data_IF_644124061782
#
_entry.id   IF_644124061782
#
_cell.length_a   1.000
_cell.length_b   1.000
_cell.length_c   1.000
_cell.angle_alpha   90.00
_cell.angle_beta   90.00
_cell.angle_gamma   90.00
#
_symmetry.space_group_name_H-M   'P 1'
#
loop_
_entity.id
_entity.type
_entity.pdbx_description
1 polymer ?
#
# COMPACT_ATOMS: atom_id res chain seq x y z
N UNK A 1 18.56 36.65 -26.27
CA UNK A 1 18.47 35.23 -25.57
C UNK A 1 17.93 34.57 -26.75
N UNK A 2 18.33 33.10 -26.60
CA UNK A 2 17.12 31.99 -27.51
C UNK A 2 15.96 32.36 -27.36
N UNK A 3 15.06 32.64 -28.45
CA UNK A 3 13.37 32.30 -28.24
C UNK A 3 13.35 31.63 -28.22
N UNK A 4 12.30 31.35 -26.94
CA UNK A 4 12.03 29.50 -26.24
C UNK A 4 11.42 28.93 -27.58
N UNK A 5 12.40 28.26 -27.51
CA UNK A 5 11.74 26.72 -28.64
C UNK A 5 10.60 26.23 -28.11
N UNK A 6 9.49 26.11 -28.95
CA UNK A 6 7.99 25.18 -28.31
C UNK A 6 8.22 23.94 -28.96
N UNK A 7 8.09 22.91 -28.64
CA UNK A 7 8.06 21.40 -29.40
C UNK A 7 6.80 20.78 -29.18
N UNK A 8 6.20 20.63 -30.57
CA UNK A 8 5.15 19.80 -31.11
C UNK A 8 5.41 18.60 -31.35
N UNK A 9 4.50 17.60 -30.58
CA UNK A 9 4.56 16.19 -30.20
C UNK A 9 3.13 15.89 -30.60
N UNK A 10 3.38 14.93 -31.78
CA UNK A 10 2.21 13.92 -32.19
C UNK A 10 1.71 12.89 -31.07
N UNK A 11 0.64 12.60 -30.63
CA UNK A 11 0.00 12.05 -29.63
C UNK A 11 -1.16 11.85 -29.79
N UNK A 12 -1.99 10.46 -29.91
CA UNK A 12 -3.13 10.00 -30.05
C UNK A 12 -3.93 10.76 -31.26
N UNK A 13 -3.28 11.21 -31.99
CA UNK A 13 -3.88 12.07 -33.56
C UNK A 13 -4.24 13.26 -33.17
N UNK A 14 -3.18 13.97 -32.24
CA UNK A 14 -3.41 15.50 -31.94
C UNK A 14 -1.96 16.33 -32.20
N UNK A 15 -2.05 17.17 -32.33
CA UNK A 15 -0.41 18.39 -32.24
C UNK A 15 -0.62 18.78 -30.84
N UNK A 16 0.62 18.32 -29.65
CA UNK A 16 0.32 19.07 -28.44
C UNK A 16 1.38 19.97 -28.74
N UNK A 17 1.29 21.23 -28.38
CA UNK A 17 2.49 21.82 -28.41
C UNK A 17 3.13 21.67 -26.72
N UNK A 18 3.93 21.81 -26.68
CA UNK A 18 5.05 21.59 -25.59
C UNK A 18 6.13 22.74 -24.90
N UNK A 19 5.80 23.63 -23.97
CA UNK A 19 6.38 25.00 -23.98
C UNK A 19 7.31 24.92 -23.44
N UNK A 20 8.62 25.63 -23.44
CA UNK A 20 9.94 25.90 -22.55
C UNK A 20 10.66 24.01 -22.25
N UNK A 21 10.51 23.06 -23.20
CA UNK A 21 10.64 21.94 -23.32
C UNK A 21 12.08 21.43 -22.62
N UNK A 22 13.21 22.60 -22.80
CA UNK A 22 14.50 22.74 -21.93
C UNK A 22 14.61 23.14 -20.22
N UNK A 23 13.36 23.04 -20.35
CA UNK A 23 13.33 23.82 -18.62
C UNK A 23 13.47 22.54 -17.78
N UNK A 24 14.48 22.76 -16.97
CA UNK A 24 15.05 21.51 -15.98
C UNK A 24 14.14 21.57 -14.90
N UNK A 25 13.28 20.40 -15.19
CA UNK A 25 12.38 19.77 -13.81
C UNK A 25 12.83 19.46 -12.68
N UNK A 26 13.99 18.35 -13.26
CA UNK A 26 14.98 17.79 -11.75
C UNK A 26 16.52 18.40 -12.05
N UNK A 27 16.63 19.21 -11.61
CA UNK A 27 18.14 19.48 -11.81
C UNK A 27 19.37 18.68 -11.15
N UNK A 28 19.15 17.67 -10.24
CA UNK A 28 20.10 16.76 -9.29
C UNK A 28 20.10 15.88 -10.11
N UNK A 29 18.77 15.43 -11.25
CA UNK A 29 19.22 14.02 -12.27
C UNK A 29 19.08 14.54 -13.76
N UNK A 30 19.46 15.92 -13.89
CA UNK A 30 19.66 16.42 -15.09
C UNK A 30 18.15 16.21 -16.18
N UNK A 31 16.88 16.14 -15.22
CA UNK A 31 15.40 15.96 -16.49
C UNK A 31 14.83 17.25 -16.56
N UNK A 32 14.68 17.64 -18.40
CA UNK A 32 14.21 18.82 -18.70
C UNK A 32 12.52 18.13 -18.43
N UNK A 33 12.07 19.44 -18.55
CA UNK A 33 10.21 19.77 -19.01
C UNK A 33 9.93 18.55 -19.96
N UNK A 34 10.49 18.06 -20.79
CA UNK A 34 10.03 17.52 -21.77
C UNK A 34 10.59 15.77 -22.06
N UNK A 35 12.01 15.67 -21.06
CA UNK A 35 12.12 14.38 -20.66
C UNK A 35 11.04 13.99 -19.95
N UNK A 36 10.76 14.39 -19.36
CA UNK A 36 9.28 14.56 -18.22
C UNK A 36 7.99 14.17 -19.55
N UNK A 37 7.74 14.89 -19.94
CA UNK A 37 6.69 14.24 -21.27
C UNK A 37 6.47 13.38 -21.94
N UNK A 38 8.12 12.81 -22.27
CA UNK A 38 8.33 12.03 -23.18
C UNK A 38 9.06 10.50 -22.32
N UNK A 39 8.91 10.66 -21.18
CA UNK A 39 8.32 9.26 -20.19
C UNK A 39 6.98 9.09 -20.20
N UNK A 40 6.05 9.75 -19.67
CA UNK A 40 4.55 9.64 -20.02
C UNK A 40 4.26 9.04 -20.94
N UNK A 41 4.71 9.60 -22.22
CA UNK A 41 4.38 8.90 -23.24
C UNK A 41 4.92 7.46 -23.83
N UNK A 42 6.20 7.53 -22.90
CA UNK A 42 6.49 5.58 -23.37
C UNK A 42 5.83 4.75 -22.27
N UNK A 43 5.34 5.43 -21.38
CA UNK A 43 4.47 4.27 -20.44
C UNK A 43 2.90 4.48 -20.61
N UNK A 44 2.58 5.37 -21.46
CA UNK A 44 1.09 6.40 -21.37
C UNK A 44 0.14 4.99 -21.23
N UNK A 45 0.53 3.90 -22.12
CA UNK A 45 -0.92 2.69 -21.46
C UNK A 45 -1.46 2.55 -20.17
N UNK A 46 0.05 2.54 -19.33
CA UNK A 46 -0.09 2.10 -17.68
C UNK A 46 -0.32 3.27 -17.00
N UNK A 47 0.04 4.26 -17.44
CA UNK A 47 -0.33 5.79 -16.76
C UNK A 47 -1.73 6.34 -17.08
N UNK A 48 -2.44 6.08 -18.10
CA UNK A 48 -4.10 6.10 -18.42
C UNK A 48 -4.47 4.73 -17.65
N UNK A 49 -4.23 3.87 -17.81
CA UNK A 49 -4.87 2.77 -17.09
C UNK A 49 -5.42 3.62 -15.36
N UNK A 50 -4.62 4.11 -14.69
CA UNK A 50 -4.46 4.69 -13.38
C UNK A 50 -5.49 5.65 -13.32
N UNK A 51 -5.59 6.91 -14.50
CA UNK A 51 -6.39 8.12 -14.60
C UNK A 51 -7.39 8.43 -15.08
N UNK A 52 -7.54 7.08 -16.48
CA UNK A 52 -8.46 7.50 -17.45
C UNK A 52 -9.93 7.75 -16.90
N UNK A 53 -10.76 8.55 -17.66
CA UNK A 53 -11.41 8.93 -17.10
C UNK A 53 -11.96 9.54 -15.80
N UNK A 54 -11.38 9.87 -14.92
CA UNK A 54 -11.20 10.20 -13.19
C UNK A 54 -10.78 11.64 -13.56
N UNK A 55 -11.32 12.84 -12.77
CA UNK A 55 -11.98 13.88 -12.60
C UNK A 55 -10.24 14.35 -11.67
N UNK A 56 -9.20 15.01 -12.03
CA UNK A 56 -7.50 14.94 -11.45
C UNK A 56 -7.73 16.49 -11.12
N UNK A 57 -6.83 16.35 -9.94
CA UNK A 57 -6.61 17.53 -8.71
C UNK A 57 -4.71 17.96 -9.35
N UNK A 58 -4.66 18.88 -10.06
CA UNK A 58 -3.43 19.30 -10.84
C UNK A 58 -2.66 19.87 -9.67
N UNK A 59 -1.53 19.11 -9.29
CA UNK A 59 -0.61 19.80 -8.49
C UNK A 59 0.51 20.22 -9.45
N UNK A 60 0.74 21.31 -9.49
CA UNK A 60 1.61 21.93 -10.61
C UNK A 60 2.92 22.89 -10.19
N UNK A 61 3.90 21.83 -10.06
CA UNK A 61 5.78 22.29 -10.10
C UNK A 61 6.07 23.08 -11.15
N UNK A 62 4.99 23.91 -11.49
CA UNK A 62 5.90 25.33 -12.71
C UNK A 62 7.31 25.90 -12.90
N UNK A 63 8.29 25.29 -11.64
CA UNK A 63 9.67 25.89 -11.59
C UNK A 63 9.97 24.35 -11.32
N UNK A 64 9.66 23.35 -11.59
CA UNK A 64 10.72 21.99 -11.69
C UNK A 64 10.15 21.72 -10.01
N UNK A 65 10.50 20.30 -9.50
CA UNK A 65 10.50 19.65 -8.43
C UNK A 65 11.13 19.75 -7.32
N UNK A 66 11.81 20.78 -6.79
CA UNK A 66 12.54 21.78 -6.11
C UNK A 66 11.50 23.18 -5.58
N UNK A 67 11.04 23.49 -6.25
CA UNK A 67 9.95 24.66 -6.44
C UNK A 67 8.68 24.33 -5.54
N UNK A 68 8.19 25.37 -5.10
CA UNK A 68 7.03 25.62 -4.72
C UNK A 68 5.68 24.98 -5.85
N UNK A 69 4.97 23.71 -5.53
CA UNK A 69 3.69 23.39 -5.82
C UNK A 69 2.45 24.45 -5.81
N UNK A 70 1.67 24.68 -6.53
CA UNK A 70 0.07 24.53 -6.20
C UNK A 70 -0.79 24.16 -6.68
N UNK A 71 -2.00 23.59 -5.98
CA UNK A 71 -3.06 23.00 -6.77
C UNK A 71 -3.89 23.78 -7.31
N UNK A 72 -4.25 23.16 -8.36
CA UNK A 72 -5.36 24.30 -9.39
C UNK A 72 -6.08 22.77 -9.36
N UNK A 73 -7.59 22.58 -8.97
CA UNK A 73 -9.19 21.77 -9.51
C UNK A 73 -9.66 22.48 -10.02
N UNK A 74 -9.92 23.30 -9.94
CA UNK A 74 -10.57 24.39 -11.38
C UNK A 74 -9.64 24.15 -12.85
N UNK A 75 -10.30 23.41 -13.52
CA UNK A 75 -9.66 23.59 -14.98
C UNK A 75 -9.37 24.96 -15.44
N UNK A 76 -8.36 25.33 -16.24
CA UNK A 76 -8.16 26.78 -16.90
C UNK A 76 -9.01 26.93 -17.76
N UNK A 77 -9.36 28.41 -17.78
CA UNK A 77 -10.23 29.13 -18.62
C UNK A 77 -9.79 28.67 -20.21
N UNK A 78 -8.84 29.07 -20.38
CA UNK A 78 -8.14 28.64 -21.56
C UNK A 78 -7.57 27.62 -21.53
N UNK A 79 -7.96 26.90 -22.16
CA UNK A 79 -7.35 25.16 -22.85
C UNK A 79 -8.50 25.04 -23.98
N UNK A 80 -7.49 23.89 -24.63
CA UNK A 80 -7.71 23.34 -26.01
C UNK A 80 -9.21 22.92 -25.43
N UNK A 81 -9.74 22.77 -26.50
CA UNK A 81 -11.46 22.37 -26.72
C UNK A 81 -11.33 20.95 -26.62
N UNK A 82 -10.22 20.16 -26.66
CA UNK A 82 -10.22 18.87 -26.70
C UNK A 82 -9.82 18.69 -24.94
N UNK A 83 -10.32 19.07 -24.45
CA UNK A 83 -9.54 18.62 -23.22
C UNK A 83 -10.96 18.62 -22.17
N UNK A 84 -11.49 17.49 -21.73
CA UNK A 84 -12.74 17.13 -21.19
C UNK A 84 -12.48 17.96 -19.61
N UNK A 85 -13.86 17.69 -18.96
CA UNK A 85 -14.00 18.08 -18.28
C UNK A 85 -15.21 17.65 -17.14
N UNK A 86 -15.44 17.70 -15.68
CA UNK A 86 -16.33 17.14 -15.10
C UNK A 86 -16.74 18.30 -13.62
N UNK A 87 -18.41 18.33 -13.48
CA UNK A 87 -18.31 19.25 -12.21
C UNK A 87 -18.20 18.23 -11.06
N UNK A 88 -17.44 18.47 -10.34
CA UNK A 88 -17.11 18.06 -8.67
C UNK A 88 -17.45 18.27 -7.46
N UNK A 89 -18.25 18.38 -6.75
CA UNK A 89 -18.79 18.39 -5.58
C UNK A 89 -18.05 17.85 -4.20
N UNK A 90 -17.44 19.15 -3.67
CA UNK A 90 -16.65 19.66 -2.39
C UNK A 90 -16.94 18.72 -1.19
N UNK A 91 -16.88 18.26 0.08
CA UNK A 91 -17.35 17.91 0.91
C UNK A 91 -17.84 19.35 1.52
N UNK A 92 -17.55 20.15 1.28
CA UNK A 92 -17.67 21.99 1.70
C UNK A 92 -18.77 22.41 0.99
N UNK A 93 -19.49 21.87 -0.02
CA UNK A 93 -20.98 22.27 -0.98
C UNK A 93 -20.32 22.59 -2.12
N UNK A 94 -18.89 23.14 -1.95
CA UNK A 94 -18.53 24.03 -3.36
C UNK A 94 -18.48 23.24 -4.67
N UNK A 95 -18.54 23.64 -5.89
CA UNK A 95 -17.95 22.91 -6.66
C UNK A 95 -16.92 23.34 -7.58
N UNK A 96 -16.10 22.70 -8.44
CA UNK A 96 -15.70 22.81 -9.21
C UNK A 96 -15.50 22.09 -10.89
N UNK A 97 -15.65 22.44 -11.92
CA UNK A 97 -15.11 21.85 -12.71
C UNK A 97 -13.56 21.44 -12.41
N UNK A 98 -13.21 19.50 -13.25
CA UNK A 98 -11.73 19.06 -12.55
C UNK A 98 -11.79 18.72 -14.22
N UNK A 99 -10.52 18.33 -14.90
CA UNK A 99 -9.91 17.92 -16.26
C UNK A 99 -10.21 17.10 -15.52
N UNK A 100 -10.72 15.95 -17.22
CA UNK A 100 -10.65 14.80 -17.05
C UNK A 100 -9.85 14.00 -18.08
N UNK A 101 -8.95 13.21 -17.81
CA UNK A 101 -7.79 12.65 -18.96
C UNK A 101 -8.17 11.25 -19.30
N UNK A 102 -8.23 11.33 -20.80
CA UNK A 102 -9.29 9.61 -21.45
C UNK A 102 -7.69 9.34 -22.46
N UNK A 103 -7.33 10.45 -22.92
CA UNK A 103 -5.96 9.34 -23.90
C UNK A 103 -4.93 10.63 -23.89
N UNK A 104 -3.79 10.21 -24.50
CA UNK A 104 -2.46 10.70 -24.69
C UNK A 104 -2.17 11.72 -24.94
N UNK A 105 -3.27 12.40 -25.43
CA UNK A 105 -2.81 14.28 -25.75
C UNK A 105 -3.36 14.54 -24.54
N UNK A 106 -4.17 14.65 -23.67
CA UNK A 106 -4.43 15.00 -22.59
C UNK A 106 -3.43 14.93 -21.73
N UNK A 107 -3.11 13.30 -21.61
CA UNK A 107 -2.11 13.44 -20.25
C UNK A 107 -0.91 14.11 -20.36
N UNK A 108 0.18 14.19 -21.99
CA UNK A 108 0.53 15.16 -22.49
C UNK A 108 0.76 16.43 -22.13
N UNK A 109 -0.64 17.02 -22.43
CA UNK A 109 -1.05 18.59 -21.14
C UNK A 109 -1.56 18.21 -20.67
N UNK A 110 -1.71 17.66 -19.79
CA UNK A 110 -1.32 18.21 -18.40
C UNK A 110 -0.19 18.35 -17.84
N UNK A 111 0.80 17.56 -17.87
CA UNK A 111 2.30 17.62 -18.23
C UNK A 111 2.78 18.71 -18.47
N UNK A 112 2.51 18.81 -19.54
CA UNK A 112 3.09 20.33 -20.11
C UNK A 112 2.82 21.53 -19.05
N UNK A 113 1.29 21.55 -18.52
CA UNK A 113 1.18 22.25 -17.95
C UNK A 113 2.33 22.57 -15.86
N UNK A 114 2.76 21.28 -16.02
CA UNK A 114 3.40 21.53 -14.98
C UNK A 114 3.04 19.94 -13.70
N UNK A 115 2.07 19.28 -14.35
CA UNK A 115 1.79 18.07 -13.25
C UNK A 115 2.64 17.29 -13.34
N UNK A 116 4.20 17.40 -12.44
CA UNK A 116 4.86 15.98 -12.18
C UNK A 116 4.01 14.96 -11.43
N UNK A 117 3.53 14.56 -10.86
CA UNK A 117 2.41 13.78 -10.35
C UNK A 117 1.27 13.71 -11.04
N UNK A 118 0.67 12.52 -10.87
CA UNK A 118 -0.73 12.42 -11.31
C UNK A 118 -1.52 12.21 -10.17
N UNK A 119 -2.96 12.68 -9.77
CA UNK A 119 -3.01 12.91 -8.82
C UNK A 119 -4.83 12.77 -8.82
N UNK A 120 -5.34 11.79 -9.16
CA UNK A 120 -6.94 11.51 -10.01
C UNK A 120 -7.73 11.11 -8.54
N UNK A 121 -8.97 11.28 -8.45
CA UNK A 121 -9.87 11.25 -7.83
C UNK A 121 -10.24 9.47 -7.62
N UNK A 122 -10.76 8.66 -6.78
CA UNK A 122 -10.79 7.61 -6.83
C UNK A 122 -13.03 7.02 -7.38
N UNK A 123 -13.12 7.55 -8.09
CA UNK A 123 -14.16 7.71 -8.88
C UNK A 123 -13.78 8.48 -10.48
N UNK A 124 -14.93 7.94 -10.85
CA UNK A 124 -15.02 8.26 -12.58
C UNK A 124 -16.23 9.10 -12.99
N UNK A 125 -15.81 10.19 -14.32
CA UNK A 125 -16.22 11.24 -14.43
C UNK A 125 -18.60 10.64 -14.87
N UNK A 126 -18.30 9.53 -15.02
CA UNK A 126 -19.98 8.90 -14.98
C UNK A 126 -20.40 8.97 -13.82
N UNK A 127 -20.00 8.95 -12.73
CA UNK A 127 -20.21 8.69 -11.47
C UNK A 127 -19.60 9.00 -10.04
N UNK A 128 -19.81 10.23 -9.86
CA UNK A 128 -18.83 11.09 -8.86
C UNK A 128 -19.02 10.61 -7.61
N UNK A 129 -19.59 9.74 -7.11
CA UNK A 129 -20.75 9.47 -5.86
C UNK A 129 -19.90 8.39 -5.07
N UNK A 130 -19.79 6.84 -6.03
CA UNK A 130 -19.32 5.78 -5.86
C UNK A 130 -17.67 5.59 -6.19
N UNK A 131 -16.84 5.30 -5.17
CA UNK A 131 -15.78 4.97 -6.09
C UNK A 131 -15.27 3.69 -6.63
N UNK A 132 -14.95 3.45 -7.38
CA UNK A 132 -14.31 2.21 -7.54
C UNK A 132 -12.82 1.47 -7.44
N UNK A 133 -12.37 2.33 -6.69
CA UNK A 133 -11.52 1.82 -6.02
C UNK A 133 -11.34 2.14 -4.62
N UNK A 134 -10.93 0.82 -3.61
CA UNK A 134 -10.47 0.63 -2.62
C UNK A 134 -8.53 1.19 -2.45
N UNK A 135 -8.54 2.32 -2.04
CA UNK A 135 -6.43 2.31 -2.04
C UNK A 135 -6.46 1.97 -0.49
N UNK A 136 -5.44 1.70 -0.27
CA UNK A 136 -4.20 1.25 1.11
C UNK A 136 -3.33 1.39 0.60
N UNK A 137 -2.71 2.83 1.65
CA UNK A 137 -1.64 3.46 1.49
C UNK A 137 -1.06 3.21 2.94
N UNK A 138 0.34 3.24 2.68
CA UNK A 138 1.21 2.57 3.91
C UNK A 138 2.09 3.54 4.06
N UNK A 139 1.89 4.66 4.62
CA UNK A 139 2.67 5.16 5.37
C UNK A 139 3.67 5.04 6.51
N UNK A 140 4.88 4.51 6.40
CA UNK A 140 5.79 4.67 7.21
C UNK A 140 5.96 5.35 8.53
N UNK A 141 6.31 5.47 9.51
CA UNK A 141 6.37 6.77 10.60
C UNK A 141 8.04 6.74 10.63
N UNK A 142 8.43 8.04 11.31
CA UNK A 142 9.58 7.73 11.09
C UNK A 142 10.84 6.95 11.83
N UNK A 143 11.74 5.92 11.11
CA UNK A 143 12.66 5.10 11.49
C UNK A 143 12.03 4.03 11.17
N UNK A 144 10.91 3.70 10.44
CA UNK A 144 10.95 2.62 9.67
C UNK A 144 11.48 1.77 8.72
N UNK A 145 11.89 0.80 8.05
CA UNK A 145 12.77 0.59 7.37
C UNK A 145 12.02 0.08 6.19
N UNK A 146 12.50 0.01 4.96
CA UNK A 146 11.96 -0.67 3.85
C UNK A 146 11.60 -2.05 4.13
N UNK A 147 12.39 -2.96 4.28
CA UNK A 147 12.00 -4.44 4.62
C UNK A 147 10.62 -4.18 5.47
N UNK A 148 10.25 -3.58 6.68
CA UNK A 148 9.21 -3.49 7.17
C UNK A 148 8.33 -3.32 6.38
N UNK A 149 8.39 -2.30 5.18
CA UNK A 149 7.41 -1.99 4.43
C UNK A 149 6.55 -2.86 3.55
N UNK A 150 7.78 -3.13 3.48
CA UNK A 150 7.34 -4.62 2.15
C UNK A 150 6.78 -5.83 2.60
N UNK A 151 7.08 -6.20 4.21
CA UNK A 151 6.53 -7.21 5.25
C UNK A 151 4.91 -6.45 5.32
N UNK A 152 4.67 -5.43 5.80
CA UNK A 152 3.73 -4.50 5.99
C UNK A 152 2.09 -5.13 4.62
N UNK A 153 3.16 -5.15 3.59
CA UNK A 153 2.60 -5.17 1.98
C UNK A 153 1.91 -6.52 1.71
N UNK A 154 3.31 -7.31 2.03
CA UNK A 154 2.58 -9.15 2.24
C UNK A 154 1.37 -9.27 3.20
N UNK A 155 1.60 -9.01 4.30
CA UNK A 155 0.39 -9.41 5.33
C UNK A 155 -0.59 -8.27 4.88
N UNK A 156 -0.65 -7.00 4.21
CA UNK A 156 -1.99 -6.81 2.98
C UNK A 156 -2.12 -7.66 2.23
N UNK A 157 -1.40 -8.04 1.30
CA UNK A 157 -2.23 -8.83 0.79
C UNK A 157 -2.54 -10.27 1.30
N UNK A 158 -2.33 -10.97 2.15
CA UNK A 158 -3.05 -11.94 2.32
C UNK A 158 -4.62 -11.56 3.52
N UNK A 159 -4.17 -10.47 4.22
CA UNK A 159 -5.85 -9.67 4.50
C UNK A 159 -6.86 -9.85 3.60
N UNK A 160 -6.21 -9.12 2.11
CA UNK A 160 -7.04 -9.01 1.00
C UNK A 160 -7.50 -10.10 0.57
N UNK A 161 -6.64 -11.11 0.06
CA UNK A 161 -7.02 -12.54 0.05
C UNK A 161 -8.38 -12.98 0.59
N UNK A 162 -8.42 -13.02 2.22
CA UNK A 162 -9.17 -13.48 3.03
C UNK A 162 -10.36 -12.81 2.76
N UNK A 163 -10.43 -11.58 2.27
CA UNK A 163 -12.08 -11.00 1.56
C UNK A 163 -12.05 -10.89 0.72
N UNK A 164 -11.69 -11.72 -0.34
CA UNK A 164 -11.80 -12.17 -2.00
C UNK A 164 -11.38 -11.14 -2.38
N UNK A 165 -10.50 -10.03 -2.19
CA UNK A 165 -10.18 -8.85 -2.97
C UNK A 165 -8.72 -9.02 -3.83
N UNK A 166 -8.57 -8.72 -4.59
CA UNK A 166 -7.46 -8.67 -5.82
C UNK A 166 -6.22 -7.20 -5.94
N UNK A 167 -5.31 -7.38 -4.58
CA UNK A 167 -4.91 -6.16 -4.44
C UNK A 167 -3.40 -6.22 -6.00
N UNK A 168 -3.17 -4.54 -5.86
CA UNK A 168 -2.38 -4.33 -7.26
C UNK A 168 -1.08 -3.46 -6.16
N UNK A 169 0.02 -4.48 -5.89
CA UNK A 169 0.82 -3.23 -5.34
C UNK A 169 1.95 -2.17 -6.35
N UNK A 170 2.08 -1.23 -5.84
CA UNK A 170 2.97 -0.44 -6.40
C UNK A 170 3.69 0.66 -5.30
N UNK A 171 4.91 1.18 -5.79
CA UNK A 171 5.42 1.68 -5.05
C UNK A 171 5.10 3.19 -4.89
N UNK A 172 5.19 4.00 -3.27
CA UNK A 172 4.30 5.33 -3.36
C UNK A 172 5.30 5.90 -4.80
N UNK A 173 6.62 5.34 -4.80
CA UNK A 173 7.88 6.96 -5.43
C UNK A 173 7.97 7.65 -4.78
N UNK A 174 7.62 7.75 -3.50
CA UNK A 174 8.03 8.61 -2.27
C UNK A 174 9.01 7.63 -1.11
N UNK A 175 8.18 7.63 -0.02
CA UNK A 175 8.23 6.65 1.10
C UNK A 175 7.19 5.83 1.46
N UNK A 176 6.66 5.26 1.26
CA UNK A 176 5.40 4.83 1.20
C UNK A 176 5.19 3.65 0.42
N UNK A 177 4.06 3.08 0.35
CA UNK A 177 3.75 1.44 -0.83
C UNK A 177 2.31 1.82 -0.48
N UNK A 178 1.63 1.56 -1.81
CA UNK A 178 -0.18 1.77 -2.35
C UNK A 178 -0.14 0.30 -2.93
N UNK A 179 -1.57 -0.28 -2.14
CA UNK A 179 -2.32 -1.45 -3.00
C UNK A 179 -3.71 -0.75 -3.46
N UNK A 180 -4.04 -0.74 -4.56
CA UNK A 180 -4.99 -0.82 -5.03
C UNK A 180 -5.80 -1.92 -4.75
N UNK A 181 -7.28 -2.05 -4.82
CA UNK A 181 -8.15 -3.10 -5.62
C UNK A 181 -9.65 -2.24 -6.48
N UNK A 182 -9.79 -2.84 -7.71
CA UNK A 182 -11.19 -2.29 -7.86
C UNK A 182 -12.03 -3.21 -7.50
N UNK A 183 -13.01 -2.04 -7.26
CA UNK A 183 -14.43 -2.79 -6.37
C UNK A 183 -15.68 -1.82 -7.50
N UNK A 184 -16.40 -2.73 -7.07
CA UNK A 184 -17.76 -2.39 -7.83
C UNK A 184 -18.31 -0.70 -7.43
N UNK A 185 -18.69 -0.07 -8.55
CA UNK A 185 -19.13 1.68 -7.98
C UNK A 185 -19.90 1.75 -8.05
N UNK A 186 -20.63 0.55 -6.10
CA UNK A 186 -21.90 1.27 -5.70
C UNK A 186 -21.76 1.45 -4.29
N UNK A 187 -20.70 1.49 -3.86
CA UNK A 187 -20.29 2.13 -2.61
C UNK A 187 -20.37 3.68 -2.19
N UNK A 188 -20.99 4.21 -1.22
CA UNK A 188 -20.40 5.78 -1.00
C UNK A 188 -19.14 5.76 -0.12
N UNK A 189 -18.35 7.12 -0.41
CA UNK A 189 -17.18 7.30 0.01
C UNK A 189 -17.03 6.75 1.75
N UNK A 190 -18.25 7.33 2.47
CA UNK A 190 -18.61 6.79 3.82
C UNK A 190 -18.22 5.31 3.94
N UNK A 191 -18.90 4.66 3.22
CA UNK A 191 -18.54 3.35 3.18
C UNK A 191 -17.78 2.53 2.39
N UNK A 192 -16.85 2.60 1.82
CA UNK A 192 -15.09 2.66 0.90
C UNK A 192 -14.43 2.76 2.12
N UNK A 193 -14.19 3.95 2.73
CA UNK A 193 -13.85 4.28 3.98
C UNK A 193 -14.15 3.40 5.04
N UNK A 194 -14.75 3.26 5.87
CA UNK A 194 -15.58 1.90 6.59
C UNK A 194 -14.18 0.67 6.33
N UNK A 195 -14.54 0.05 5.20
CA UNK A 195 -13.86 -1.16 4.43
C UNK A 195 -12.70 -0.85 4.85
N UNK A 196 -12.18 0.36 4.70
CA UNK A 196 -10.76 0.93 4.88
C UNK A 196 -9.99 0.40 5.57
N UNK A 197 -11.17 0.85 6.89
CA UNK A 197 -10.67 0.96 8.48
C UNK A 197 -10.71 -0.43 9.00
N UNK A 198 -11.69 -1.46 8.61
CA UNK A 198 -11.82 -2.67 8.95
C UNK A 198 -10.92 -3.33 8.68
N UNK A 199 -10.30 -2.94 7.07
CA UNK A 199 -9.19 -3.69 6.24
C UNK A 199 -7.69 -3.66 7.61
N UNK A 200 -7.72 -2.29 7.72
CA UNK A 200 -6.06 -1.52 8.65
C UNK A 200 -6.60 -2.05 9.77
N UNK A 201 -7.46 -2.41 10.38
CA UNK A 201 -7.17 -2.98 12.04
C UNK A 201 -6.95 -4.25 11.69
N UNK A 202 -7.56 -5.46 10.88
CA UNK A 202 -7.01 -6.78 10.16
C UNK A 202 -5.61 -6.78 10.08
N UNK A 203 -4.84 -5.67 9.11
CA UNK A 203 -3.48 -5.92 9.55
C UNK A 203 -3.44 -5.51 10.48
N UNK A 204 -3.36 -4.32 10.99
CA UNK A 204 -2.84 -3.92 12.20
C UNK A 204 -2.79 -5.37 13.35
N UNK A 205 -4.19 -6.28 13.63
CA UNK A 205 -4.01 -7.13 14.22
C UNK A 205 -2.91 -8.38 14.13
N UNK A 206 -2.32 -8.90 12.54
CA UNK A 206 -1.41 -9.58 12.44
C UNK A 206 -0.37 -9.26 12.36
N UNK A 207 -0.04 -7.98 12.03
CA UNK A 207 0.97 -7.33 12.32
C UNK A 207 1.22 -6.45 13.26
N UNK A 208 1.07 -6.42 14.23
CA UNK A 208 0.40 -5.66 15.41
C UNK A 208 1.97 -4.77 15.91
N UNK A 209 3.47 -5.22 15.44
CA UNK A 209 4.89 -4.39 16.26
C UNK A 209 5.21 -3.58 14.91
N UNK A 210 4.35 -3.66 13.66
CA UNK A 210 5.21 -3.02 12.57
C UNK A 210 3.96 -2.60 12.10
N UNK A 211 2.70 -2.32 12.07
CA UNK A 211 1.67 -1.94 11.45
C UNK A 211 0.66 -1.12 12.39
N UNK A 212 0.02 -0.22 12.32
CA UNK A 212 -0.75 0.89 12.52
C UNK A 212 -2.39 0.91 11.93
N UNK A 213 -3.10 1.24 13.07
CA UNK A 213 -4.57 1.78 12.22
C UNK A 213 -4.28 2.74 13.59
N UNK A 214 -3.79 3.33 13.71
CA UNK A 214 -3.76 4.34 15.19
C UNK A 214 -4.02 5.77 14.04
N UNK A 215 -4.98 6.41 14.58
CA UNK A 215 -5.27 7.93 13.55
C UNK A 215 -4.23 9.12 14.66
N UNK A 216 -3.85 9.23 15.59
CA UNK A 216 -3.43 9.88 16.54
C UNK A 216 -1.67 9.97 16.06
N UNK A 217 -1.11 10.48 15.28
CA UNK A 217 0.56 10.64 15.23
C UNK A 217 1.43 10.50 16.38
N UNK A 218 1.12 10.71 17.77
CA UNK A 218 1.24 10.28 19.13
C UNK A 218 1.43 8.96 19.19
N UNK A 219 0.29 8.01 18.55
CA UNK A 219 0.02 6.60 19.16
C UNK A 219 0.33 5.61 18.39
N UNK A 220 1.23 6.39 16.83
CA UNK A 220 1.24 5.51 15.95
C UNK A 220 2.88 5.08 15.67
N UNK A 221 3.40 3.85 15.66
CA UNK A 221 4.58 3.01 15.55
C UNK A 221 4.53 2.32 14.02
N UNK A 222 5.20 2.32 13.50
CA UNK A 222 5.38 1.31 12.41
C UNK A 222 5.11 2.06 10.89
N UNK A 223 4.27 1.07 10.20
CA UNK A 223 3.68 1.55 8.81
C UNK A 223 2.21 1.71 9.18
N UNK A 224 1.89 3.10 9.43
CA UNK A 224 0.22 3.42 9.26
C UNK A 224 -0.36 3.18 8.10
N UNK A 225 -1.49 2.00 8.04
CA UNK A 225 -2.57 2.43 6.91
C UNK A 225 -3.56 3.30 6.84
N UNK A 226 -3.09 4.41 6.19
CA UNK A 226 -3.95 5.59 5.99
C UNK A 226 -5.07 5.30 5.45
N UNK A 227 -6.43 5.20 5.96
CA UNK A 227 -7.34 4.52 5.59
C UNK A 227 -7.96 5.86 5.46
N UNK A 228 -7.97 7.07 5.77
CA UNK A 228 -8.12 8.38 4.93
C UNK A 228 -7.37 8.69 3.55
N UNK A 229 -7.54 8.07 3.21
CA UNK A 229 -7.13 8.17 1.39
C UNK A 229 -8.15 7.95 1.11
N UNK A 230 -9.10 7.41 1.13
CA UNK A 230 -10.22 6.92 0.84
C UNK A 230 -11.18 7.90 1.24
N UNK A 231 -11.54 9.09 1.76
CA UNK A 231 -12.27 9.98 2.00
C UNK A 231 -12.85 10.72 0.94
N UNK A 232 -13.86 11.46 0.86
CA UNK A 232 -13.74 12.01 -0.79
C UNK A 232 -13.06 13.42 -0.30
N UNK A 233 -12.14 13.81 -1.64
CA UNK A 233 -12.02 14.76 -1.84
C UNK A 233 -10.17 14.51 -1.66
N UNK A 234 -10.15 13.54 -1.70
CA UNK A 234 -8.30 13.02 -0.99
C UNK A 234 -8.18 12.44 -2.15
N UNK A 235 -6.73 12.84 -2.90
CA UNK A 235 -6.23 12.42 -4.11
C UNK A 235 -5.01 11.47 -3.84
N UNK A 236 -4.49 10.70 -4.38
CA UNK A 236 -3.18 9.49 -4.33
C UNK A 236 -2.73 9.51 -5.48
N UNK A 237 -1.37 9.76 -5.84
CA UNK A 237 -0.25 9.55 -6.88
C UNK A 237 -0.79 8.28 -7.29
N UNK A 238 -1.07 8.51 -8.82
CA UNK A 238 -1.42 7.20 -9.81
C UNK A 238 -0.42 6.52 -10.12
N UNK A 239 -1.07 5.40 -10.63
CA UNK A 239 0.37 4.54 -11.27
C UNK A 239 1.49 5.32 -12.26
N UNK A 240 2.77 4.88 -12.41
CA UNK A 240 3.74 5.80 -12.84
C UNK A 240 3.75 7.13 -13.09
N UNK A 241 3.22 7.60 -11.80
CA UNK A 241 3.67 9.49 -11.36
C UNK A 241 4.94 9.31 -10.97
N UNK A 242 5.46 10.20 -11.89
CA UNK A 242 6.88 10.69 -11.47
C UNK A 242 6.43 11.36 -10.59
N UNK A 243 7.68 11.36 -9.23
CA UNK A 243 7.11 11.84 -7.77
C UNK A 243 8.18 13.05 -7.78
N UNK A 244 7.90 14.34 -7.25
CA UNK A 244 8.70 15.61 -7.38
C UNK A 244 9.81 15.35 -6.16
N UNK A 245 10.79 14.12 -6.58
CA UNK A 245 11.97 13.88 -5.54
C UNK A 245 13.07 14.04 -6.49
N UNK A 246 14.81 14.11 -6.07
CA UNK A 246 16.06 14.54 -6.40
C UNK A 246 16.30 13.94 -7.49
N UNK A 247 15.55 12.48 -7.17
CA UNK A 247 15.80 11.13 -8.56
C UNK A 247 14.87 10.79 -9.33
N UNK A 248 13.94 11.90 -9.28
CA UNK A 248 12.64 11.83 -10.13
C UNK A 248 12.43 10.57 -10.14
N UNK A 249 11.95 10.18 -8.69
CA UNK A 249 11.25 8.33 -8.74
C UNK A 249 10.17 8.50 -8.79
N UNK A 250 9.49 7.44 -9.05
CA UNK A 250 8.19 6.46 -9.77
C UNK A 250 7.10 6.02 -9.16
N UNK A 251 6.23 6.14 -8.51
CA UNK A 251 5.38 5.36 -8.53
C UNK A 251 4.85 4.24 -8.80
N UNK A 252 5.46 3.45 -8.99
CA UNK A 252 5.92 1.62 -10.38
C UNK A 252 4.65 0.74 -9.62
N UNK A 253 4.39 0.53 -10.61
CA UNK A 253 3.30 -1.08 -10.51
C UNK A 253 4.18 -2.04 -10.38
N UNK A 254 3.80 -2.66 -9.36
CA UNK A 254 4.52 -4.45 -9.25
C UNK A 254 3.92 -5.91 -9.75
N UNK A 255 3.99 -6.87 -10.07
CA UNK A 255 3.80 -8.06 -9.72
C UNK A 255 3.84 -8.27 -7.95
N UNK A 256 3.44 -9.07 -7.59
CA UNK A 256 3.05 -9.55 -6.05
C UNK A 256 4.48 -9.92 -5.71
N UNK A 257 5.62 -11.20 -6.51
CA UNK A 257 6.51 -11.34 -6.34
C UNK A 257 7.67 -10.86 -6.42
N UNK A 258 7.59 -9.53 -6.65
CA UNK A 258 8.78 -8.27 -6.45
C UNK A 258 8.57 -7.68 -5.17
N UNK A 259 7.75 -7.61 -4.64
CA UNK A 259 6.94 -7.04 -3.18
C UNK A 259 8.40 -7.20 -2.31
N UNK A 260 8.23 -8.27 -2.53
CA UNK A 260 9.63 -8.89 -1.40
C UNK A 260 10.81 -8.13 -1.33
N UNK A 261 11.49 -8.12 -2.53
CA UNK A 261 12.85 -7.94 -2.61
C UNK A 261 12.98 -6.31 -3.33
N UNK A 262 11.90 -5.25 -3.78
CA UNK A 262 12.09 -4.46 -4.36
C UNK A 262 12.60 -3.24 -3.70
N UNK A 263 12.90 -2.28 -4.37
CA UNK A 263 13.55 -1.51 -3.76
C UNK A 263 13.14 0.39 -4.42
N UNK A 264 12.54 1.21 -3.33
CA UNK A 264 12.27 2.26 -4.60
C UNK A 264 13.05 2.97 -5.28
N UNK A 265 13.95 3.21 -4.79
CA UNK A 265 15.20 3.99 -5.80
C UNK A 265 15.34 3.25 -6.97
N UNK A 266 15.00 2.15 -7.10
CA UNK A 266 15.32 1.61 -8.38
C UNK A 266 14.25 2.11 -9.34
N UNK A 267 13.30 2.90 -9.39
CA UNK A 267 12.39 2.90 -10.56
C UNK A 267 12.08 4.29 -10.30
N UNK A 268 13.35 4.99 -11.46
CA UNK A 268 12.90 5.93 -11.97
C UNK A 268 12.56 6.80 -13.19
N UNK A 269 12.00 7.87 -13.79
CA UNK A 269 12.03 8.26 -15.08
C UNK A 269 12.81 7.59 -15.93
N UNK A 270 14.68 7.22 -15.89
CA UNK A 270 15.40 5.86 -16.90
C UNK A 270 14.82 5.17 -16.72
N UNK A 271 14.82 4.45 -15.59
CA UNK A 271 14.56 3.07 -15.78
C UNK A 271 13.05 2.26 -15.77
N UNK A 272 11.95 3.10 -15.50
CA UNK A 272 10.86 2.22 -15.65
C UNK A 272 10.50 2.33 -17.23
N UNK A 273 10.53 3.19 -18.06
CA UNK A 273 10.41 3.21 -19.52
C UNK A 273 10.96 1.51 -20.21
N UNK A 274 12.04 1.41 -19.89
CA UNK A 274 12.69 0.50 -20.31
C UNK A 274 11.97 -0.97 -19.61
N UNK A 275 11.20 -1.07 -18.53
CA UNK A 275 11.45 -1.87 -17.50
C UNK A 275 9.73 -1.89 -18.43
N UNK A 276 8.65 -1.33 -18.87
CA UNK A 276 7.35 -1.13 -19.30
C UNK A 276 7.32 -2.25 -20.58
N UNK A 277 8.43 -1.61 -21.44
CA UNK A 277 8.75 -2.01 -22.80
C UNK A 277 9.26 -3.64 -22.40
N UNK A 278 9.88 -3.95 -21.36
CA UNK A 278 10.23 -5.77 -21.24
C UNK A 278 9.23 -6.62 -20.95
N UNK A 279 8.12 -5.83 -19.84
CA UNK A 279 7.16 -6.52 -19.34
C UNK A 279 5.68 -6.26 -18.82
N UNK A 280 5.70 -5.06 -19.85
CA UNK A 280 3.99 -4.35 -19.98
C UNK A 280 3.90 -3.77 -18.88
N UNK A 281 2.68 -3.74 -18.46
CA UNK A 281 1.76 -3.19 -17.40
C UNK A 281 1.68 -4.40 -16.44
N UNK A 282 2.69 -4.46 -14.69
CA UNK A 282 1.82 -5.60 -13.91
C UNK A 282 0.67 -5.61 -13.43
N UNK A 283 -0.08 -4.14 -13.64
CA UNK A 283 -1.85 -3.60 -13.32
C UNK A 283 -2.36 -3.91 -14.70
N UNK A 284 -2.12 -4.40 -15.49
CA UNK A 284 -2.97 -4.56 -16.95
C UNK A 284 -4.08 -5.48 -16.45
N UNK A 285 -4.14 -6.52 -15.35
CA UNK A 285 -5.89 -7.09 -14.95
C UNK A 285 -6.55 -6.20 -13.87
N UNK A 286 -5.81 -4.87 -13.64
CA UNK A 286 -7.20 -4.48 -12.27
C UNK A 286 -8.49 -4.46 -12.82
N UNK A 287 -8.72 -3.70 -14.02
CA UNK A 287 -10.42 -3.51 -14.41
C UNK A 287 -11.22 -4.87 -14.34
N UNK A 288 -10.20 -5.96 -14.90
CA UNK A 288 -11.16 -7.46 -14.77
C UNK A 288 -11.19 -8.34 -13.59
N UNK A 289 -10.56 -7.54 -12.52
CA UNK A 289 -10.71 -8.53 -11.05
C UNK A 289 -11.15 -7.35 -9.84
N UNK A 290 -12.39 -7.29 -10.58
CA UNK A 290 -13.61 -6.21 -9.56
C UNK A 290 -13.97 -7.49 -8.37
N UNK A 291 -13.44 -6.53 -7.16
CA UNK A 291 -14.26 -7.24 -5.93
C UNK A 291 -15.60 -6.43 -5.62
N UNK A 292 -16.11 -7.25 -4.28
CA UNK A 292 -16.52 -6.73 -3.61
C UNK A 292 -16.99 -6.35 -1.84
N UNK A 293 -17.02 -5.25 -2.00
CA UNK A 293 -16.80 -4.39 -0.21
C UNK A 293 -17.97 -4.99 0.68
N UNK A 294 -18.78 -5.92 0.34
CA UNK A 294 -19.48 -7.03 1.39
C UNK A 294 -18.82 -7.59 2.62
N UNK A 295 -17.98 -8.14 2.56
CA UNK A 295 -17.42 -8.99 3.24
C UNK A 295 -16.26 -7.95 3.94
N UNK A 296 -15.67 -7.11 4.28
CA UNK A 296 -14.76 -5.85 4.39
C UNK A 296 -16.05 -5.15 5.60
N UNK A 297 -17.37 -4.69 4.90
CA UNK A 297 -18.23 -3.74 5.59
C UNK A 297 -19.09 -4.84 6.83
N UNK A 298 -18.99 -6.38 6.32
CA UNK A 298 -19.65 -7.46 7.60
C UNK A 298 -18.66 -6.88 8.82
N UNK A 299 -17.01 -7.06 8.61
CA UNK A 299 -16.38 -7.16 9.40
C UNK A 299 -16.73 -5.70 10.22
N UNK A 300 -16.72 -4.30 9.23
CA UNK A 300 -16.70 -3.04 9.76
C UNK A 300 -17.90 -3.33 10.90
N UNK A 301 -19.39 -3.96 10.57
CA UNK A 301 -20.42 -3.94 11.22
C UNK A 301 -19.72 -5.13 12.86
N UNK A 302 -18.65 -5.83 12.66
CA UNK A 302 -18.63 -7.02 13.96
C UNK A 302 -17.54 -5.90 14.24
N UNK A 303 -16.73 -5.07 14.07
CA UNK A 303 -15.87 -4.38 14.23
C UNK A 303 -16.81 -3.07 15.83
N UNK A 304 -17.68 -2.72 14.89
CA UNK A 304 -18.61 -1.26 16.07
C UNK A 304 -19.61 -2.06 17.01
N UNK A 305 -19.75 -3.22 16.58
CA UNK A 305 -20.23 -4.44 17.67
C UNK A 305 -19.93 -4.64 19.11
N UNK A 306 -18.72 -4.81 18.87
CA UNK A 306 -17.24 -5.15 19.78
C UNK A 306 -17.07 -3.71 20.35
N UNK A 307 -17.45 -2.59 20.09
CA UNK A 307 -17.34 -1.40 20.51
C UNK A 307 -16.00 -0.89 19.88
N UNK A 308 -15.43 -1.15 18.65
CA UNK A 308 -15.03 -0.61 18.29
C UNK A 308 -15.46 0.25 16.62
N UNK A 309 -15.91 1.57 16.93
CA UNK A 309 -16.89 2.51 16.34
C UNK A 309 -16.19 2.64 15.29
N UNK A 310 -16.31 4.03 14.42
CA UNK A 310 -15.92 4.77 13.20
C UNK A 310 -14.42 5.33 13.82
N UNK A 311 -13.56 5.19 12.87
CA UNK A 311 -12.19 5.74 13.10
C UNK A 311 -12.32 7.59 12.79
N UNK A 312 -11.28 8.59 13.70
CA UNK A 312 -11.66 9.67 13.55
C UNK A 312 -11.61 10.29 11.77
N UNK A 313 -12.66 11.09 11.60
CA UNK A 313 -12.22 11.45 10.22
C UNK A 313 -11.07 12.94 10.28
N UNK A 314 -10.61 13.20 8.86
CA UNK A 314 -10.23 14.71 9.21
C UNK A 314 -10.68 15.58 9.94
N UNK A 315 -10.37 16.91 10.43
CA UNK A 315 -10.74 17.84 11.16
C UNK A 315 -11.92 18.77 10.04
N UNK A 316 -11.82 18.96 8.70
CA UNK A 316 -12.42 19.38 7.76
C UNK A 316 -13.66 18.92 6.89
N UNK A 317 -13.91 17.05 7.36
CA UNK A 317 -14.80 16.79 7.12
C UNK A 317 -16.19 16.97 7.99
N UNK A 318 -17.61 16.72 7.93
CA UNK A 318 -18.25 16.55 8.52
C UNK A 318 -18.53 15.62 9.62
N UNK A 319 -18.83 15.86 11.01
CA UNK A 319 -18.80 15.28 12.01
C UNK A 319 -19.72 14.02 11.45
N UNK A 320 -19.51 12.32 11.12
CA UNK A 320 -19.79 11.33 10.96
C UNK A 320 -20.65 10.90 12.69
N UNK A 321 -22.11 10.40 12.59
CA UNK A 321 -22.39 9.56 13.47
C UNK A 321 -21.99 8.31 13.75
N UNK A 322 -21.53 8.53 15.29
CA UNK A 322 -20.64 7.84 16.14
C UNK A 322 -19.31 7.40 16.13
N UNK A 323 -18.92 8.99 15.28
CA UNK A 323 -17.28 9.28 15.30
C UNK A 323 -16.99 9.95 16.56
N UNK A 324 -15.68 9.10 16.88
CA UNK A 324 -15.24 9.47 18.19
C UNK A 324 -14.53 10.94 18.53
N UNK A 325 -14.53 11.45 19.23
CA UNK A 325 -13.33 13.07 19.46
C UNK A 325 -12.33 12.95 18.59
N UNK A 326 -12.51 14.15 17.47
CA UNK A 326 -11.01 14.80 16.85
C UNK A 326 -10.18 15.39 18.01
N UNK A 327 -10.39 14.93 19.32
CA UNK A 327 -9.52 15.92 20.09
C UNK A 327 -7.81 14.76 20.32
N UNK A 328 -6.70 15.30 19.95
CA UNK A 328 -5.52 14.70 20.08
C UNK A 328 -5.49 13.95 21.75
N UNK A 329 -5.34 13.12 21.51
CA UNK A 329 -5.33 12.37 23.00
C UNK A 329 -4.71 13.14 24.13
N UNK A 330 -3.10 13.74 24.00
CA UNK A 330 -2.31 14.52 24.71
C UNK A 330 -3.11 15.78 25.26
N UNK A 331 -4.64 16.07 24.57
CA UNK A 331 -5.65 17.06 24.70
C UNK A 331 -6.46 16.67 25.11
N UNK A 332 -6.90 15.45 25.61
CA UNK A 332 -7.89 15.10 25.93
C UNK A 332 -8.23 14.94 27.25
N UNK A 333 -9.28 14.92 28.69
CA UNK A 333 -9.44 14.80 29.60
C UNK A 333 -8.95 13.58 29.94
N UNK A 334 -8.12 13.47 31.07
CA UNK A 334 -7.37 11.91 31.61
C UNK A 334 -8.59 10.74 31.46
N UNK A 335 -10.01 10.78 32.10
CA UNK A 335 -11.09 9.99 32.11
C UNK A 335 -11.90 9.91 30.61
N UNK A 336 -11.23 10.36 29.37
CA UNK A 336 -11.71 10.41 27.74
C UNK A 336 -10.43 9.40 27.02
N UNK A 337 -9.44 9.22 27.87
CA UNK A 337 -8.16 8.24 27.20
C UNK A 337 -8.43 7.00 26.96
N UNK A 338 -8.18 6.38 25.55
CA UNK A 338 -8.65 4.88 25.58
C UNK A 338 -7.41 4.03 26.00
N UNK A 339 -7.47 2.58 26.54
CA UNK A 339 -6.80 2.15 27.22
C UNK A 339 -5.14 1.53 26.31
N UNK A 340 -3.87 1.22 27.03
CA UNK A 340 -2.89 1.50 26.03
C UNK A 340 -3.10 0.18 25.19
N UNK A 341 -2.29 0.38 24.12
CA UNK A 341 -1.35 -0.98 23.12
C UNK A 341 -1.99 -2.45 22.82
N UNK A 342 -1.72 -2.90 21.71
CA UNK A 342 -2.27 -3.64 21.20
C UNK A 342 -4.28 -4.41 21.46
N UNK A 343 -4.94 -3.24 21.02
CA UNK A 343 -6.34 -4.00 21.43
C UNK A 343 -6.35 -3.70 20.25
N UNK A 344 -6.55 -4.61 19.00
CA UNK A 344 -6.91 -4.37 17.47
C UNK A 344 -8.83 -5.77 17.91
N UNK A 345 -9.26 -5.32 17.06
CA UNK A 345 -10.61 -5.65 17.51
C UNK A 345 -10.89 -7.80 16.94
N UNK A 346 -11.83 -8.28 17.63
CA UNK A 346 -11.59 -9.45 17.50
C UNK A 346 -12.11 -10.22 16.11
N UNK A 347 -11.53 -11.42 15.66
CA UNK A 347 -11.38 -11.94 14.39
C UNK A 347 -12.96 -11.57 13.27
N UNK A 348 -13.40 -11.84 12.37
CA UNK A 348 -14.83 -12.58 11.98
C UNK A 348 -15.30 -14.06 12.44
N UNK A 349 -16.09 -14.07 12.64
CA UNK A 349 -17.16 -15.21 13.06
C UNK A 349 -16.43 -16.85 12.31
N UNK A 350 -16.17 -17.55 12.60
CA UNK A 350 -16.00 -18.69 11.72
C UNK A 350 -14.32 -18.84 12.02
N UNK A 351 -13.48 -17.79 12.51
CA UNK A 351 -12.52 -18.02 12.61
C UNK A 351 -11.82 -17.95 14.04
N UNK A 352 -11.62 -19.06 15.04
CA UNK A 352 -11.23 -18.51 16.23
C UNK A 352 -9.78 -18.67 16.38
N UNK A 353 -8.91 -17.23 17.02
CA UNK A 353 -7.80 -17.14 16.94
C UNK A 353 -7.35 -16.69 18.49
N UNK A 354 -6.59 -17.50 18.94
CA UNK A 354 -6.30 -17.80 20.90
C UNK A 354 -4.89 -16.40 20.61
N UNK A 355 -4.71 -16.14 21.83
CA UNK A 355 -4.46 -14.46 22.56
C UNK A 355 -3.42 -14.10 21.20
N UNK A 356 -2.44 -14.60 21.55
CA UNK A 356 -0.81 -14.26 19.95
C UNK A 356 -1.44 -13.80 18.86
N UNK A 357 -2.65 -14.04 18.34
CA UNK A 357 -2.74 -13.50 17.03
C UNK A 357 -2.55 -14.38 15.71
N UNK A 358 -1.51 -15.30 15.98
CA UNK A 358 -1.03 -16.27 15.11
C UNK A 358 -2.30 -17.23 14.20
N UNK A 359 -2.38 -16.97 12.98
CA UNK A 359 -3.33 -17.72 12.01
C UNK A 359 -3.01 -19.78 12.11
N UNK A 360 -3.13 -20.47 12.95
CA UNK A 360 -2.96 -21.95 12.27
C UNK A 360 -3.21 -21.98 10.52
N UNK A 361 -2.54 -22.12 10.17
CA UNK A 361 -2.23 -22.46 8.85
C UNK A 361 -3.78 -23.50 8.39
N UNK A 362 -4.41 -22.99 7.35
CA UNK A 362 -5.67 -24.25 7.18
C UNK A 362 -5.06 -25.28 6.66
N UNK A 363 -4.01 -25.57 6.24
CA UNK A 363 -3.34 -27.06 5.64
C UNK A 363 -3.23 -27.41 6.99
N UNK A 364 -2.69 -29.02 6.71
CA UNK A 364 -3.03 -29.84 8.07
C UNK A 364 -1.39 -29.95 7.75
N UNK A 365 -0.71 -28.85 8.24
CA UNK A 365 1.15 -28.75 8.72
C UNK A 365 1.28 -29.35 9.81
N UNK A 366 2.19 -30.14 9.71
CA UNK A 366 3.54 -30.32 10.80
C UNK A 366 4.78 -30.27 10.71
N UNK A 367 5.35 -29.76 11.90
CA UNK A 367 6.63 -29.17 11.79
C UNK A 367 7.35 -30.40 12.09
N UNK A 368 9.01 -30.52 11.68
CA UNK A 368 9.41 -31.56 11.39
C UNK A 368 11.05 -31.60 12.56
N UNK A 369 11.62 -30.40 11.84
CA UNK A 369 12.92 -29.96 12.48
C UNK A 369 12.58 -29.03 12.06
N UNK A 370 13.91 -28.07 13.42
CA UNK A 370 14.85 -26.96 13.22
C UNK A 370 15.75 -27.11 13.39
N UNK A 371 16.64 -27.15 12.21
CA UNK A 371 18.22 -27.13 12.18
C UNK A 371 19.14 -25.81 12.38
N UNK A 372 20.62 -25.71 12.27
CA UNK A 372 21.22 -24.72 11.68
C UNK A 372 21.97 -25.05 10.47
N UNK A 373 21.85 -26.28 9.93
CA UNK A 373 21.67 -27.02 8.37
C UNK A 373 20.33 -27.76 8.02
N UNK A 374 21.05 -27.67 6.19
CA UNK A 374 19.80 -28.13 5.62
C UNK A 374 19.98 -29.54 5.87
N UNK A 375 21.13 -29.90 5.95
CA UNK A 375 21.66 -31.43 5.91
C UNK A 375 21.04 -31.85 7.38
N UNK A 376 20.96 -31.29 8.65
CA UNK A 376 20.72 -31.74 9.63
C UNK A 376 19.47 -31.75 9.81
N UNK A 377 18.52 -30.93 9.53
CA UNK A 377 16.82 -30.65 9.24
C UNK A 377 16.64 -32.39 8.41
N UNK A 378 17.55 -32.60 7.22
CA UNK A 378 16.92 -33.46 6.47
C UNK A 378 17.33 -34.83 7.29
N UNK A 379 18.16 -34.97 8.04
CA UNK A 379 18.62 -35.95 8.68
C UNK A 379 17.26 -36.50 9.88
N UNK A 380 16.86 -35.55 9.94
CA UNK A 380 15.67 -35.64 11.24
C UNK A 380 14.38 -36.00 10.22
N UNK A 381 14.33 -35.21 9.08
CA UNK A 381 12.78 -35.67 8.61
C UNK A 381 13.29 -37.31 7.85
N UNK A 382 14.76 -37.78 7.69
CA UNK A 382 15.24 -39.51 7.53
C UNK A 382 14.34 -39.96 8.58
N UNK A 383 14.80 -39.91 9.65
CA UNK A 383 13.69 -40.53 11.05
C UNK A 383 12.95 -40.23 11.37
N UNK A 384 12.22 -39.37 10.99
CA UNK A 384 10.86 -39.29 11.29
C UNK A 384 9.84 -40.19 9.95
N UNK A 385 10.58 -40.27 8.71
CA UNK A 385 9.92 -41.11 7.73
C UNK A 385 10.45 -42.56 8.16
N UNK A 386 11.36 -43.10 9.00
CA UNK A 386 11.64 -44.74 9.18
C UNK A 386 10.58 -44.79 10.06
N UNK A 387 9.89 -43.88 10.78
CA UNK A 387 8.57 -44.39 12.24
C UNK A 387 7.91 -44.15 11.83
N UNK A 388 7.37 -43.21 10.98
CA UNK A 388 6.11 -43.08 10.08
C UNK A 388 5.67 -43.28 8.59
N UNK A 389 6.43 -44.77 7.85
CA UNK A 389 6.89 -45.24 7.08
C UNK A 389 5.04 -45.32 6.03
N UNK A 390 3.91 -45.66 6.80
CA UNK A 390 2.45 -45.47 6.40
C UNK A 390 2.76 -44.50 5.66
N UNK A 391 2.46 -43.29 6.65
CA UNK A 391 2.05 -42.04 6.17
C UNK A 391 2.95 -41.64 5.41
N UNK A 392 3.78 -41.65 5.02
CA UNK A 392 5.01 -40.82 4.25
C UNK A 392 4.67 -41.28 2.94
N UNK A 393 3.87 -42.88 2.77
CA UNK A 393 3.32 -43.43 1.52
C UNK A 393 2.19 -42.31 0.71
N UNK A 394 1.36 -41.27 1.62
CA UNK A 394 0.62 -40.51 1.20
C UNK A 394 1.60 -38.80 0.71
N UNK A 395 2.70 -39.35 1.03
CA UNK A 395 3.47 -37.37 0.59
C UNK A 395 4.10 -37.46 -0.44
N UNK A 396 3.80 -36.64 -1.37
CA UNK A 396 4.47 -36.31 -2.51
C UNK A 396 5.95 -35.31 -1.96
N UNK A 397 6.41 -35.24 -2.97
CA UNK A 397 7.92 -34.29 -2.91
C UNK A 397 7.30 -32.91 -2.29
N UNK A 398 6.29 -32.22 -3.54
CA UNK A 398 5.40 -31.03 -3.02
C UNK A 398 5.63 -30.84 -1.69
N UNK A 399 4.84 -32.01 -0.78
CA UNK A 399 4.66 -31.94 0.54
C UNK A 399 5.52 -31.10 1.32
N UNK A 400 6.91 -31.72 1.13
CA UNK A 400 7.85 -31.40 1.88
C UNK A 400 8.32 -30.54 1.50
N UNK A 401 8.12 -29.20 2.92
CA UNK A 401 8.51 -28.14 3.04
C UNK A 401 9.98 -27.62 3.19
N UNK A 402 10.78 -27.29 2.29
CA UNK A 402 12.31 -27.06 3.02
C UNK A 402 12.29 -24.93 2.77
N UNK A 403 12.04 -24.63 4.12
CA UNK A 403 11.94 -23.29 4.42
C UNK A 403 13.89 -23.01 4.45
N UNK A 404 14.41 -22.15 3.90
CA UNK A 404 15.21 -21.42 4.51
C UNK A 404 15.06 -20.21 5.43
N UNK A 405 15.67 -20.24 6.90
CA UNK A 405 14.69 -19.07 7.42
C UNK A 405 15.97 -17.96 8.11
N UNK A 406 16.14 -16.88 8.58
CA UNK A 406 17.07 -16.36 8.90
C UNK A 406 16.77 -16.38 10.51
N UNK A 407 18.35 -16.41 11.08
CA UNK A 407 18.18 -16.35 12.46
C UNK A 407 19.14 -14.81 12.77
N UNK A 408 19.81 -14.89 14.28
CA UNK A 408 20.33 -13.57 14.42
C UNK A 408 21.59 -12.86 13.21
N UNK A 409 22.68 -14.21 12.85
CA UNK A 409 23.68 -13.84 12.54
C UNK A 409 23.89 -15.23 11.05
N UNK A 410 23.22 -15.86 11.38
CA UNK A 410 23.11 -16.96 10.50
C UNK A 410 22.01 -17.45 10.03
N UNK A 411 21.59 -18.39 8.59
CA UNK A 411 20.79 -18.96 8.13
C UNK A 411 20.61 -20.22 8.86
N UNK A 412 19.07 -20.65 9.09
CA UNK A 412 18.68 -21.84 9.61
C UNK A 412 17.36 -22.25 8.96
N UNK A 413 17.17 -23.89 9.15
CA UNK A 413 16.63 -24.74 7.76
C UNK A 413 15.49 -25.02 9.10
N UNK A 414 14.37 -25.09 8.68
CA UNK A 414 12.96 -25.62 9.11
C UNK A 414 12.43 -26.54 7.85
N UNK A 415 11.98 -27.48 8.37
CA UNK A 415 10.99 -28.32 7.77
C UNK A 415 10.09 -28.65 7.91
N UNK A 416 8.55 -28.45 7.40
CA UNK A 416 7.84 -29.15 7.76
C UNK A 416 7.07 -30.35 6.61
N UNK A 417 5.75 -30.50 6.82
CA UNK A 417 5.12 -31.42 5.98
C UNK A 417 3.63 -30.85 5.91
N UNK A 418 3.12 -31.19 4.32
CA UNK A 418 1.77 -30.84 4.40
C UNK A 418 0.87 -32.23 4.37
N UNK A 419 0.19 -32.37 4.99
CA UNK A 419 -1.06 -33.95 4.93
C UNK A 419 -1.87 -33.84 4.45
N UNK A 420 -1.89 -32.94 3.66
CA UNK A 420 -3.29 -32.98 2.70
C UNK A 420 -3.29 -33.74 1.85
N UNK A 421 -2.71 -34.78 1.37
CA UNK A 421 -2.88 -36.35 1.20
C UNK A 421 -3.27 -37.13 2.04
N UNK A 422 -2.91 -36.95 2.84
CA UNK A 422 -3.03 -38.05 4.40
C UNK A 422 -4.37 -38.43 4.40
N UNK A 423 -5.11 -39.19 4.19
CA UNK A 423 -6.87 -39.24 4.85
C UNK A 423 -6.70 -38.65 6.38
N UNK A 424 -7.78 -38.31 6.74
CA UNK A 424 -7.59 -37.23 7.99
C UNK A 424 -7.75 -38.03 9.45
N UNK A 425 -8.09 -39.15 8.99
CA UNK A 425 -8.23 -40.09 10.53
C UNK A 425 -6.80 -40.29 10.83
N UNK A 426 -6.24 -40.20 9.91
CA UNK A 426 -4.49 -41.05 9.77
C UNK A 426 -3.49 -40.20 9.89
N UNK A 427 -3.63 -38.41 9.84
CA UNK A 427 -3.14 -37.45 10.45
C UNK A 427 -2.38 -37.29 11.29
N UNK A 428 -1.32 -37.61 11.32
CA UNK A 428 -0.53 -37.64 12.57
C UNK A 428 -0.47 -35.79 13.36
N UNK A 429 -0.62 -35.90 14.75
CA UNK A 429 -0.61 -35.09 15.54
C UNK A 429 0.96 -33.95 15.16
N UNK A 430 1.07 -32.76 15.71
CA UNK A 430 2.93 -32.72 15.90
C UNK A 430 3.12 -33.50 16.96
N UNK A 431 4.44 -33.86 17.12
CA UNK A 431 5.04 -34.68 17.58
C UNK A 431 6.17 -33.57 18.04
N UNK A 432 7.10 -33.62 19.00
CA UNK A 432 8.68 -33.40 19.14
C UNK A 432 9.10 -33.26 18.03
N UNK A 433 10.08 -31.90 17.70
CA UNK A 433 10.92 -32.31 16.54
C UNK A 433 11.95 -32.79 16.61
N UNK A 434 12.09 -33.64 15.60
CA UNK A 434 13.31 -34.20 15.08
C UNK A 434 15.04 -34.09 15.80
N UNK A 435 14.68 -32.45 15.13
CA UNK A 435 15.82 -31.32 15.45
C UNK A 435 14.79 -30.16 16.47
N UNK A 436 15.76 -29.60 17.46
CA UNK A 436 14.92 -28.14 18.34
C UNK A 436 16.02 -27.28 18.22
N UNK A 437 16.74 -26.51 16.98
CA UNK A 437 17.76 -25.50 17.22
C UNK A 437 16.82 -24.37 17.48
N UNK A 438 17.26 -23.91 18.41
CA UNK A 438 16.77 -22.26 18.90
C UNK A 438 17.77 -20.91 18.08
N UNK A 439 17.60 -20.65 16.79
CA UNK A 439 18.56 -19.66 16.41
C UNK A 439 18.92 -18.18 17.42
N UNK A 440 17.84 -18.26 18.55
CA UNK A 440 17.83 -17.09 19.55
C UNK A 440 18.45 -17.62 21.14
N UNK A 441 19.08 -18.96 21.35
CA UNK A 441 19.16 -19.41 22.64
C UNK A 441 20.26 -18.58 23.16
N UNK A 442 20.01 -18.21 24.44
CA UNK A 442 21.04 -16.88 24.86
C UNK A 442 20.95 -15.56 24.46
N UNK A 443 19.65 -15.35 23.80
CA UNK A 443 19.34 -13.78 23.48
C UNK A 443 18.75 -13.09 24.42
N UNK A 444 18.79 -12.66 25.65
CA UNK A 444 18.50 -11.35 26.35
C UNK A 444 18.32 -10.35 25.43
N UNK A 445 16.75 -10.55 25.22
CA UNK A 445 16.60 -8.73 24.72
C UNK A 445 17.19 -7.79 25.71
N UNK A 446 17.30 -6.64 24.67
CA UNK A 446 17.78 -5.71 26.12
C UNK A 446 16.62 -4.71 26.42
N UNK A 447 16.88 -4.61 27.97
CA UNK A 447 15.53 -4.25 28.82
C UNK A 447 15.27 -2.66 28.12
N UNK A 448 14.17 -2.59 27.45
CA UNK A 448 13.64 -1.40 27.04
C UNK A 448 12.76 -0.49 28.16
N UNK A 449 13.02 -1.31 29.26
CA UNK A 449 12.25 -0.47 30.15
C UNK A 449 12.41 0.62 30.80
N UNK A 450 13.88 1.31 30.74
CA UNK A 450 14.34 2.55 30.79
C UNK A 450 14.73 3.27 29.47
N UNK A 451 14.03 3.33 28.15
CA UNK A 451 13.84 4.39 27.22
C UNK A 451 13.24 5.79 27.54
N UNK A 452 13.05 6.18 28.24
CA UNK A 452 12.16 7.53 28.56
C UNK A 452 12.81 8.51 29.38
N UNK A 453 14.13 8.50 28.96
CA UNK A 453 14.01 10.21 28.75
C UNK A 453 15.42 11.06 27.91
N UNK A 454 14.74 12.16 26.79
CA UNK A 454 15.81 12.02 26.32
C UNK A 454 15.60 13.91 26.94
N UNK A 455 17.03 13.99 27.70
CA UNK A 455 16.61 15.46 28.41
C UNK A 455 16.29 16.83 27.56
N UNK A 456 15.39 17.73 28.25
CA UNK A 456 14.65 18.77 27.55
C UNK A 456 16.11 19.67 27.13
N UNK A 457 16.31 20.36 26.08
CA UNK A 457 17.36 21.46 25.95
C UNK A 457 16.49 22.55 26.23
N UNK A 458 17.17 23.38 26.86
CA UNK A 458 16.55 24.43 27.75
C UNK A 458 16.62 25.35 26.50
N UNK A 459 15.62 26.28 25.89
CA UNK A 459 15.32 27.42 25.50
C UNK A 459 16.06 28.72 26.16
N UNK A 460 17.52 29.48 25.23
CA UNK A 460 17.49 30.27 25.94
C UNK A 460 16.77 31.51 25.75
N UNK A 461 16.77 32.21 27.07
CA UNK A 461 15.52 33.39 27.20
C UNK A 461 16.22 34.71 26.16
N UNK A 462 15.34 35.28 26.13
CA UNK A 462 14.89 36.46 25.42
C UNK A 462 16.56 36.97 24.14
#
# INVERSE_FOLDING_TARGET
MPTPRDEIIQVAGREVKISNPDKLFFPKSGHTKLDLVRYYMAVAEGALRGVHGRPMALKRFVNGAEGEAFFQKRAPTSRPEWIETVELSFPSGRTAEEIVVTNAAQLAWIVNLGCIDLNPHPVRAADLDHPDELRIDLDPVPGVSWAQIREVALATREVLNDFSLTGWPKTSGSRGFHIYCRIEPRWTFPEVRRAAVALAREVERRAPDIATSRWWKEERHGVFLDYNQNAKDRTVASAYSVRPTADARVSTPLTWDEVASCQAEAFTIDTVPKRFEQIGDPSRGIDEAVGSLVPLLELSAQHETAGFGDAPWPPHFAKQEGEPARVQLSRRKREDRPQPKGQVPPPAPGKTVGPTGRRRTTMPLIEIARAATESEARAGLQRWRARHAEIWSHLAPSDILVDSMRGRNTSWTRIRLNLRNVPESERPTQEPLEVDYDPWAGYEAPDRSGQLDRPKRRRPAS
#
